data_IF_022895743689
#
_entry.id   IF_022895743689
#
_cell.length_a   1.000
_cell.length_b   1.000
_cell.length_c   1.000
_cell.angle_alpha   90.00
_cell.angle_beta   90.00
_cell.angle_gamma   90.00
#
_symmetry.space_group_name_H-M   'P 1'
#
loop_
_entity.id
_entity.type
_entity.pdbx_description
1 polymer ?
#
# COMPACT_ATOMS: atom_id res chain seq x y z
N UNK A 1 14.05 16.70 24.29
CA UNK A 1 13.39 17.65 23.54
C UNK A 1 13.92 19.49 24.26
N UNK A 2 14.07 20.28 23.64
CA UNK A 2 14.71 21.42 23.84
C UNK A 2 13.91 22.02 24.67
N UNK A 3 13.57 22.55 25.79
CA UNK A 3 12.41 23.41 26.60
C UNK A 3 12.99 24.90 26.32
N UNK A 4 13.91 25.07 25.97
CA UNK A 4 14.12 26.58 25.32
C UNK A 4 13.49 26.81 23.91
N UNK A 5 13.33 25.62 23.24
CA UNK A 5 13.09 25.78 21.44
C UNK A 5 11.81 25.55 21.27
N UNK A 6 10.98 24.39 22.07
CA UNK A 6 9.51 24.58 21.62
C UNK A 6 8.94 23.87 22.98
N UNK A 7 7.95 24.83 22.77
CA UNK A 7 6.69 24.89 23.95
C UNK A 7 6.42 23.13 23.67
N UNK A 8 5.37 22.71 24.76
CA UNK A 8 4.70 21.65 25.33
C UNK A 8 3.53 21.16 24.02
N UNK A 9 3.35 22.61 23.61
CA UNK A 9 2.38 22.48 22.69
C UNK A 9 2.63 22.17 21.19
N UNK A 10 3.60 23.05 21.10
CA UNK A 10 3.97 22.58 19.75
C UNK A 10 4.79 21.15 19.71
N UNK A 11 5.25 20.86 20.26
CA UNK A 11 5.76 19.04 21.00
C UNK A 11 4.46 18.31 20.56
N UNK A 12 3.50 18.45 21.19
CA UNK A 12 2.38 17.70 20.76
C UNK A 12 1.91 17.97 19.60
N UNK A 13 1.74 18.81 19.21
CA UNK A 13 1.60 18.67 17.48
C UNK A 13 2.32 18.31 16.55
N UNK A 14 3.63 18.29 17.30
CA UNK A 14 4.93 17.64 16.21
C UNK A 14 4.67 16.11 15.97
N UNK A 15 4.18 15.87 17.44
CA UNK A 15 4.33 14.06 17.72
C UNK A 15 2.15 13.92 17.18
N UNK A 16 1.89 14.42 17.02
CA UNK A 16 0.73 14.18 16.04
C UNK A 16 0.93 14.59 14.85
N UNK A 17 1.55 15.21 14.10
CA UNK A 17 1.85 15.14 13.06
C UNK A 17 3.18 14.55 12.20
N UNK A 18 3.74 13.80 13.02
CA UNK A 18 5.17 13.11 13.07
C UNK A 18 4.71 11.83 13.28
N UNK A 19 3.62 11.24 14.11
CA UNK A 19 3.14 10.10 14.72
C UNK A 19 4.21 9.39 16.21
N UNK A 20 3.88 8.66 17.05
CA UNK A 20 4.65 8.29 18.11
C UNK A 20 6.15 8.09 17.88
N UNK A 21 6.45 6.89 17.09
CA UNK A 21 7.47 6.66 16.83
C UNK A 21 8.65 7.80 16.42
N UNK A 22 8.12 8.06 15.19
CA UNK A 22 9.26 9.45 14.72
C UNK A 22 9.16 10.79 15.30
N UNK A 23 8.32 10.66 16.12
CA UNK A 23 8.73 11.85 17.04
C UNK A 23 9.87 11.25 18.49
N UNK A 24 9.47 10.03 18.72
CA UNK A 24 10.67 9.78 19.56
C UNK A 24 11.89 9.62 19.33
N UNK A 25 11.95 9.24 18.14
CA UNK A 25 13.16 9.04 17.45
C UNK A 25 13.85 10.44 17.05
N UNK A 26 13.56 10.95 16.65
CA UNK A 26 13.75 12.21 15.98
C UNK A 26 13.88 14.03 16.75
N UNK A 27 13.26 14.11 17.65
CA UNK A 27 12.66 15.03 18.80
C UNK A 27 12.87 14.74 19.80
N UNK A 28 12.88 13.09 20.64
CA UNK A 28 13.21 12.79 21.84
C UNK A 28 14.41 12.14 21.98
N UNK A 29 14.88 11.80 20.80
CA UNK A 29 16.24 10.81 20.91
C UNK A 29 16.35 9.72 21.44
N UNK A 30 15.18 9.07 20.94
CA UNK A 30 14.52 8.00 21.76
C UNK A 30 14.38 6.85 20.98
N UNK A 31 15.01 6.04 19.92
CA UNK A 31 14.22 5.46 18.75
C UNK A 31 13.96 4.01 19.51
N UNK A 32 12.59 3.97 19.08
CA UNK A 32 11.90 2.82 19.61
C UNK A 32 12.23 1.84 18.42
N UNK A 33 13.27 0.68 18.63
CA UNK A 33 14.10 -0.29 18.22
C UNK A 33 12.99 -1.24 18.19
N UNK A 34 12.82 -1.95 18.91
CA UNK A 34 11.70 -3.01 19.54
C UNK A 34 9.96 -3.03 18.83
N UNK A 35 9.25 -3.88 18.15
CA UNK A 35 8.05 -3.80 18.13
C UNK A 35 7.30 -3.64 16.70
N UNK A 36 5.98 -4.30 16.39
CA UNK A 36 5.57 -4.08 14.83
C UNK A 36 5.67 -2.15 14.40
N UNK A 37 5.47 -1.85 13.44
CA UNK A 37 5.41 -0.47 13.26
C UNK A 37 3.88 -0.18 12.90
N UNK A 38 3.26 -1.25 12.87
CA UNK A 38 1.67 -1.32 12.68
C UNK A 38 1.15 -2.09 13.71
N UNK A 39 0.02 -1.51 13.87
CA UNK A 39 -0.69 -2.59 15.56
C UNK A 39 -1.80 -2.91 14.85
N UNK A 40 -2.32 -3.59 15.88
CA UNK A 40 -4.04 -4.05 15.42
C UNK A 40 -5.26 -3.17 16.26
N UNK A 41 -4.49 -2.94 17.04
CA UNK A 41 -6.05 -1.35 17.38
C UNK A 41 -5.72 -0.08 16.47
N UNK A 42 -5.46 -0.07 15.33
CA UNK A 42 -5.27 0.78 14.69
C UNK A 42 -6.00 0.65 13.39
N UNK A 43 -6.26 -0.81 13.35
CA UNK A 43 -6.96 -1.62 11.95
C UNK A 43 -8.42 -1.12 12.58
N UNK A 44 -9.16 -0.27 11.53
CA UNK A 44 -10.54 0.15 11.34
C UNK A 44 -11.17 -0.24 10.13
N UNK A 45 -12.08 -0.56 10.04
CA UNK A 45 -13.62 -1.75 9.57
C UNK A 45 -14.33 -0.15 9.15
N UNK A 46 -14.70 0.00 7.85
CA UNK A 46 -16.02 0.82 7.67
C UNK A 46 -16.54 0.06 6.34
N UNK A 47 -17.99 0.39 5.94
CA UNK A 47 -18.58 -0.10 4.99
C UNK A 47 -18.57 1.38 4.17
N UNK A 48 -17.67 1.22 2.80
CA UNK A 48 -17.21 2.00 1.66
C UNK A 48 -18.19 3.11 1.01
N UNK A 49 -17.97 3.70 0.75
CA UNK A 49 -18.80 4.66 -0.04
C UNK A 49 -18.65 4.05 -1.67
N UNK A 50 -20.00 4.14 -2.37
CA UNK A 50 -19.64 3.45 -3.89
C UNK A 50 -18.50 4.56 -4.71
N UNK A 51 -18.01 3.69 -5.89
CA UNK A 51 -16.49 3.93 -6.32
C UNK A 51 -16.48 5.65 -7.32
N UNK A 52 -17.59 6.06 -7.43
CA UNK A 52 -17.62 7.07 -8.00
C UNK A 52 -17.92 7.90 -6.92
N UNK A 53 -17.40 7.73 -5.87
CA UNK A 53 -17.69 9.06 -4.54
C UNK A 53 -16.07 9.63 -4.28
N UNK A 54 -15.28 8.84 -4.62
CA UNK A 54 -13.58 8.38 -4.29
C UNK A 54 -13.36 10.17 -4.99
N UNK A 55 -12.54 10.84 -4.43
CA UNK A 55 -11.57 11.83 -5.18
C UNK A 55 -10.03 11.24 -6.22
N UNK A 56 -10.27 10.17 -5.48
CA UNK A 56 -8.99 9.50 -6.31
C UNK A 56 -9.05 7.70 -6.35
N UNK A 57 -8.52 6.91 -7.62
CA UNK A 57 -8.46 5.69 -7.43
C UNK A 57 -7.44 5.31 -7.60
N UNK A 58 -6.81 4.34 -6.70
CA UNK A 58 -4.91 4.28 -7.44
C UNK A 58 -5.17 2.51 -7.18
N UNK A 59 -4.60 1.98 -8.17
CA UNK A 59 -4.05 0.52 -7.91
C UNK A 59 -2.93 0.54 -8.15
N UNK A 60 -1.86 0.27 -7.15
CA UNK A 60 -0.24 -0.21 -7.13
C UNK A 60 0.10 -1.32 -6.72
N UNK A 61 0.97 -1.57 -7.41
CA UNK A 61 1.57 -3.53 -7.51
C UNK A 61 2.52 -3.03 -7.02
N UNK A 62 3.24 -4.17 -6.06
CA UNK A 62 4.72 -4.50 -5.93
C UNK A 62 4.78 -5.92 -6.63
N UNK A 63 5.64 -6.49 -7.44
CA UNK A 63 5.10 -7.58 -8.17
C UNK A 63 5.87 -8.57 -7.47
N UNK A 64 6.89 -8.26 -7.11
CA UNK A 64 8.21 -8.77 -6.50
C UNK A 64 8.54 -9.93 -6.79
N UNK A 65 9.93 -9.85 -7.22
CA UNK A 65 10.90 -11.42 -7.98
C UNK A 65 11.85 -11.45 -6.88
N UNK A 66 12.02 -12.24 -5.45
CA UNK A 66 13.14 -12.75 -5.07
C UNK A 66 13.34 -14.49 -5.98
N UNK A 67 14.09 -14.75 -6.83
CA UNK A 67 14.64 -15.62 -7.57
C UNK A 67 14.03 -16.73 -7.91
N UNK A 68 12.99 -17.30 -6.99
CA UNK A 68 12.20 -18.41 -7.88
C UNK A 68 10.67 -17.88 -8.08
N UNK A 69 9.88 -17.79 -9.10
CA UNK A 69 9.10 -17.60 -9.79
C UNK A 69 7.59 -17.92 -8.71
N UNK A 70 7.75 -19.17 -8.04
CA UNK A 70 7.09 -19.69 -7.18
C UNK A 70 6.22 -19.74 -5.81
N UNK A 71 7.27 -18.52 -5.19
CA UNK A 71 7.61 -18.44 -3.68
C UNK A 71 6.90 -17.32 -3.40
N UNK A 72 6.97 -16.53 -4.24
CA UNK A 72 7.56 -14.96 -4.02
C UNK A 72 5.65 -14.23 -3.78
N UNK A 73 5.20 -13.29 -3.26
CA UNK A 73 3.81 -12.76 -2.99
C UNK A 73 4.29 -12.14 -4.43
N UNK A 74 2.53 -11.67 -4.61
CA UNK A 74 2.51 -10.60 -5.86
C UNK A 74 1.56 -9.60 -4.99
N UNK A 75 1.78 -8.57 -4.77
CA UNK A 75 0.76 -7.68 -4.19
C UNK A 75 -0.05 -6.65 -5.16
N UNK A 76 -1.36 -6.46 -5.01
CA UNK A 76 -1.75 -5.22 -5.74
C UNK A 76 -2.59 -4.44 -5.05
N UNK A 77 -2.46 -3.41 -4.48
CA UNK A 77 -3.27 -2.64 -3.73
C UNK A 77 -4.37 -1.58 -4.30
N UNK A 78 -5.78 -1.93 -3.97
CA UNK A 78 -6.61 -0.70 -4.59
C UNK A 78 -7.16 0.20 -3.61
N UNK A 79 -6.59 1.46 -3.33
CA UNK A 79 -6.94 2.86 -2.58
C UNK A 79 -7.84 3.91 -3.04
N UNK A 80 -8.37 4.09 -2.60
CA UNK A 80 -9.44 5.34 -2.78
C UNK A 80 -9.48 6.60 -1.29
N UNK A 81 -9.25 7.79 -2.36
CA UNK A 81 -8.96 8.74 -1.35
C UNK A 81 -10.54 9.66 -1.21
N UNK A 82 -11.29 10.16 -0.39
CA UNK A 82 -11.92 11.00 -0.36
C UNK A 82 -12.08 11.75 0.99
N UNK A 83 -11.47 12.69 0.15
CA UNK A 83 -11.41 14.82 1.62
C UNK A 83 -10.12 13.74 2.37
N UNK A 84 -9.41 13.37 3.56
CA UNK A 84 -8.91 12.94 4.19
C UNK A 84 -8.58 11.34 4.68
N UNK A 85 -9.95 10.92 4.32
CA UNK A 85 -10.01 9.26 4.47
C UNK A 85 -8.85 8.50 3.59
N UNK A 86 -8.11 7.71 3.91
CA UNK A 86 -7.91 6.92 3.25
C UNK A 86 -8.47 5.22 3.00
N UNK A 87 -8.56 4.82 2.35
CA UNK A 87 -9.65 3.49 1.81
C UNK A 87 -9.00 2.62 1.39
N UNK A 88 -8.43 1.18 1.83
CA UNK A 88 -8.02 0.23 1.59
C UNK A 88 -9.44 -0.46 0.61
N UNK A 89 -9.52 -0.51 -0.71
CA UNK A 89 -10.71 -0.89 -1.39
C UNK A 89 -10.60 -2.36 -1.52
N UNK A 90 -9.85 -2.64 -2.17
CA UNK A 90 -9.82 -4.25 -2.39
C UNK A 90 -8.12 -4.83 -2.50
N UNK A 91 -7.69 -5.82 -1.93
CA UNK A 91 -6.49 -6.60 -2.13
C UNK A 91 -6.29 -7.65 -3.16
N UNK A 92 -4.91 -7.75 -3.79
CA UNK A 92 -4.53 -9.21 -4.02
C UNK A 92 -3.28 -9.45 -4.08
N UNK A 93 -3.49 -10.45 -2.86
CA UNK A 93 -2.32 -10.84 -2.31
C UNK A 93 -1.80 -12.35 -2.26
N UNK A 94 -0.96 -12.68 -3.42
CA UNK A 94 -1.09 -14.32 -3.71
C UNK A 94 0.58 -14.55 -3.66
N UNK A 95 1.16 -15.67 -3.67
CA UNK A 95 1.69 -16.24 -4.43
C UNK A 95 1.40 -16.89 -5.62
N UNK A 96 1.64 -16.38 -6.65
CA UNK A 96 0.76 -17.14 -7.94
C UNK A 96 2.13 -16.49 -9.23
N UNK A 97 1.34 -17.04 -10.38
CA UNK A 97 2.26 -16.81 -11.65
C UNK A 97 2.08 -15.52 -11.96
N UNK A 98 3.04 -14.71 -12.41
CA UNK A 98 2.85 -12.96 -13.35
C UNK A 98 1.17 -12.94 -14.37
N UNK A 99 1.03 -14.30 -15.28
CA UNK A 99 -0.16 -14.44 -15.96
C UNK A 99 -1.30 -14.22 -14.92
N UNK A 100 -1.52 -14.77 -13.72
CA UNK A 100 -2.56 -14.63 -12.77
C UNK A 100 -2.98 -13.13 -12.51
N UNK A 101 -1.79 -12.76 -11.57
CA UNK A 101 -1.93 -11.47 -11.13
C UNK A 101 -1.99 -10.36 -12.07
N UNK A 102 -2.02 -10.56 -13.55
CA UNK A 102 -1.96 -9.66 -14.72
C UNK A 102 -3.43 -10.02 -15.11
N UNK A 103 -3.92 -11.02 -15.04
CA UNK A 103 -5.37 -11.43 -15.36
C UNK A 103 -6.29 -10.71 -14.42
N UNK A 104 -6.29 -10.31 -13.20
CA UNK A 104 -6.48 -9.96 -12.20
C UNK A 104 -6.89 -8.25 -12.49
N UNK A 105 -5.52 -7.96 -12.63
CA UNK A 105 -5.41 -6.42 -12.88
C UNK A 105 -6.69 -5.58 -13.82
N UNK A 106 -6.08 -7.01 -15.03
CA UNK A 106 -7.43 -6.58 -16.16
C UNK A 106 -9.02 -6.44 -15.79
N UNK A 107 -9.09 -7.45 -15.12
CA UNK A 107 -10.40 -8.18 -14.30
C UNK A 107 -10.61 -6.21 -13.36
N UNK A 108 -9.99 -6.31 -12.99
CA UNK A 108 -10.13 -4.91 -11.36
C UNK A 108 -10.13 -3.77 -12.86
N UNK A 109 -9.78 -3.36 -13.85
CA UNK A 109 -10.07 -2.87 -14.99
C UNK A 109 -10.88 -2.17 -15.27
N UNK A 110 -11.37 -3.43 -15.81
CA UNK A 110 -12.73 -3.25 -16.39
C UNK A 110 -13.95 -3.39 -15.82
N UNK A 111 -13.94 -3.98 -14.34
CA UNK A 111 -14.49 -3.31 -13.21
C UNK A 111 -14.62 -1.36 -13.13
N UNK A 112 -13.78 -1.36 -12.97
CA UNK A 112 -13.23 0.18 -12.84
C UNK A 112 -14.22 0.90 -14.38
N UNK A 113 -14.53 -0.19 -15.10
CA UNK A 113 -14.79 0.66 -16.63
C UNK A 113 -16.55 0.99 -16.40
N UNK A 114 -16.87 -0.36 -16.06
CA UNK A 114 -18.49 -0.67 -15.64
C UNK A 114 -18.93 0.61 -14.73
N UNK A 115 -17.79 0.62 -13.79
CA UNK A 115 -18.39 1.58 -12.57
C UNK A 115 -18.59 3.25 -13.06
N UNK A 116 -18.02 3.32 -14.34
CA UNK A 116 -17.47 4.74 -15.13
C UNK A 116 -16.46 5.80 -14.27
N UNK A 117 -15.72 4.77 -13.57
CA UNK A 117 -14.66 5.54 -13.05
C UNK A 117 -13.26 5.69 -13.41
N UNK A 118 -12.52 6.48 -12.78
CA UNK A 118 -11.22 6.83 -13.27
C UNK A 118 -10.71 5.69 -12.12
N UNK A 119 -9.75 4.99 -12.58
CA UNK A 119 -8.33 4.41 -11.70
C UNK A 119 -7.12 4.90 -12.34
N UNK A 120 -6.05 5.04 -11.57
CA UNK A 120 -4.67 4.86 -12.03
C UNK A 120 -3.90 3.77 -11.69
N UNK A 121 -3.25 3.80 -12.46
CA UNK A 121 -2.53 2.40 -12.28
C UNK A 121 -1.15 2.51 -12.36
N UNK A 122 -0.35 1.69 -11.49
CA UNK A 122 1.29 1.83 -11.20
C UNK A 122 1.78 0.94 -10.64
N UNK A 123 2.76 0.70 -11.42
CA UNK A 123 3.88 -0.35 -10.76
C UNK A 123 5.08 -0.31 -10.47
N UNK A 124 5.89 -0.88 -9.77
CA UNK A 124 7.54 -0.40 -9.49
C UNK A 124 7.91 -0.89 -10.29
N UNK A 125 8.96 0.52 -10.77
CA UNK A 125 9.66 0.53 -12.22
C UNK A 125 10.75 -0.89 -12.26
N UNK A 126 11.27 -0.94 -11.18
CA UNK A 126 12.16 -2.02 -11.16
C UNK A 126 11.92 -3.45 -11.33
N UNK A 127 10.75 -3.70 -11.83
CA UNK A 127 9.90 -4.92 -11.74
C UNK A 127 9.66 -4.96 -13.49
N UNK A 128 9.51 -3.99 -13.90
CA UNK A 128 8.91 -3.81 -15.74
C UNK A 128 10.42 -4.90 -16.32
N UNK A 129 10.71 -6.52 -16.43
CA UNK A 129 11.58 -6.57 -16.43
C UNK A 129 10.65 -7.46 -17.94
N UNK A 130 11.10 -7.86 -18.91
CA UNK A 130 10.54 -8.37 -20.07
C UNK A 130 9.63 -9.10 -19.98
N UNK A 131 9.73 -9.78 -19.17
CA UNK A 131 8.89 -11.07 -18.82
C UNK A 131 7.11 -10.69 -18.49
N UNK A 132 7.01 -9.63 -17.41
CA UNK A 132 5.92 -9.13 -17.00
C UNK A 132 5.39 -8.35 -18.28
N UNK A 133 6.20 -6.93 -18.87
CA UNK A 133 5.80 -6.84 -20.45
C UNK A 133 5.20 -7.23 -21.26
N UNK A 134 5.61 -8.89 -21.68
CA UNK A 134 4.98 -9.98 -22.18
C UNK A 134 3.93 -10.40 -21.91
N UNK A 135 3.63 -10.87 -20.59
CA UNK A 135 2.01 -11.27 -20.03
C UNK A 135 1.23 -10.20 -20.29
N UNK A 136 1.65 -8.77 -19.84
CA UNK A 136 0.74 -7.57 -19.98
C UNK A 136 0.25 -7.21 -21.78
N UNK A 137 1.34 -7.34 -22.58
CA UNK A 137 1.05 -7.30 -24.12
C UNK A 137 0.41 -8.50 -23.91
N UNK A 138 0.60 -9.61 -23.83
CA UNK A 138 -0.62 -11.18 -24.58
C UNK A 138 -1.90 -10.76 -23.85
N UNK A 139 -1.98 -10.67 -22.61
CA UNK A 139 -3.14 -10.24 -21.98
C UNK A 139 -4.21 -9.13 -22.82
N UNK A 140 -3.33 -7.98 -23.03
CA UNK A 140 -4.14 -7.08 -23.84
C UNK A 140 -4.29 -7.49 -25.04
N UNK A 141 -3.63 -7.89 -25.98
CA UNK A 141 -3.74 -8.68 -27.27
C UNK A 141 -5.40 -9.66 -27.18
N UNK A 142 -5.31 -10.68 -26.07
CA UNK A 142 -6.57 -11.32 -25.64
C UNK A 142 -7.90 -10.21 -25.71
N UNK A 143 -7.42 -9.53 -24.62
CA UNK A 143 -8.83 -8.62 -24.19
C UNK A 143 -8.80 -7.62 -25.30
N UNK A 144 -8.15 -6.81 -26.48
CA UNK A 144 -8.47 -6.15 -27.86
C UNK A 144 -7.79 -4.96 -26.94
N UNK A 145 -7.28 -4.55 -25.80
CA UNK A 145 -7.00 -2.92 -25.18
C UNK A 145 -5.58 -3.19 -24.81
N UNK A 146 -4.71 -2.31 -23.95
CA UNK A 146 -3.75 -2.10 -23.23
C UNK A 146 -4.15 -1.66 -22.31
N UNK A 147 -3.39 -2.16 -21.21
CA UNK A 147 -3.86 -1.70 -19.41
C UNK A 147 -3.05 -0.32 -19.14
N UNK A 148 -3.66 1.36 -19.31
CA UNK A 148 -2.71 2.13 -19.03
C UNK A 148 -1.63 2.13 -17.48
N UNK A 149 -1.36 1.38 -17.65
CA UNK A 149 -0.11 1.12 -16.54
C UNK A 149 1.11 2.28 -16.62
N UNK A 150 1.57 2.85 -15.37
CA UNK A 150 2.55 3.55 -15.08
C UNK A 150 3.53 3.07 -14.54
N UNK A 151 5.30 3.03 -14.49
CA UNK A 151 6.14 2.84 -13.95
C UNK A 151 6.43 3.97 -12.70
N UNK A 152 6.29 3.42 -11.85
CA UNK A 152 6.95 4.70 -10.58
C UNK A 152 8.01 4.17 -10.14
N UNK A 153 8.70 5.57 -11.16
CA UNK A 153 10.25 5.99 -11.15
C UNK A 153 10.55 6.84 -10.36
N UNK A 154 10.07 7.03 -9.21
CA UNK A 154 10.50 7.98 -7.74
C UNK A 154 11.52 7.05 -7.49
N UNK A 155 12.66 8.08 -7.14
CA UNK A 155 13.91 7.65 -6.19
C UNK A 155 13.58 7.06 -4.77
N UNK A 156 12.96 5.98 -4.89
CA UNK A 156 12.86 5.41 -3.19
C UNK A 156 14.15 5.22 -2.46
N UNK A 157 13.76 5.65 -1.14
CA UNK A 157 14.67 5.74 0.02
C UNK A 157 14.82 4.49 0.83
N UNK A 158 15.28 4.25 1.64
CA UNK A 158 15.18 3.08 2.59
C UNK A 158 13.75 2.42 2.49
N UNK A 159 13.28 0.93 2.43
CA UNK A 159 11.96 0.48 2.80
C UNK A 159 11.13 0.32 3.63
N UNK A 160 11.98 -0.04 5.02
CA UNK A 160 11.80 0.01 6.24
C UNK A 160 11.31 2.04 6.60
N UNK A 161 12.43 2.20 6.13
CA UNK A 161 12.16 4.60 6.65
C UNK A 161 10.46 4.75 5.62
N UNK A 162 10.41 4.28 4.44
CA UNK A 162 8.99 4.57 3.88
C UNK A 162 8.10 3.99 4.03
N UNK A 163 7.99 2.54 4.58
CA UNK A 163 6.76 1.67 5.22
C UNK A 163 6.63 2.45 6.29
N UNK A 164 7.54 2.89 7.22
CA UNK A 164 7.33 3.23 8.54
C UNK A 164 6.46 5.04 8.86
N UNK A 165 7.00 5.76 7.80
CA UNK A 165 6.59 7.27 7.05
C UNK A 165 5.13 7.40 6.90
N UNK A 166 4.29 5.95 6.70
CA UNK A 166 3.13 5.87 6.13
C UNK A 166 2.33 5.36 7.64
N UNK A 167 2.91 5.01 8.80
CA UNK A 167 1.96 4.49 9.95
C UNK A 167 1.73 5.24 10.53
N UNK A 168 1.95 7.12 10.62
CA UNK A 168 0.92 7.61 11.40
C UNK A 168 -0.26 7.88 10.84
N UNK A 169 -0.65 7.54 9.85
CA UNK A 169 -1.97 7.49 8.71
C UNK A 169 -2.85 7.07 9.48
N UNK A 170 -2.65 5.74 10.23
CA UNK A 170 -3.03 4.31 10.70
C UNK A 170 -3.37 4.78 12.23
N UNK A 171 -2.16 5.47 12.92
CA UNK A 171 -2.30 5.69 14.24
C UNK A 171 -3.03 6.73 14.69
N UNK A 172 -3.54 7.96 13.40
CA UNK A 172 -4.08 8.74 13.64
C UNK A 172 -5.67 8.49 13.53
N UNK A 173 -6.10 7.30 12.42
CA UNK A 173 -7.27 6.56 12.25
C UNK A 173 -7.44 7.20 10.78
N UNK A 174 -6.79 7.73 9.92
CA UNK A 174 -7.09 8.18 8.42
C UNK A 174 -7.54 7.27 7.80
N UNK A 175 -6.98 6.07 7.96
CA UNK A 175 -7.06 4.62 7.10
C UNK A 175 -8.03 3.36 7.37
N UNK A 176 -8.67 2.92 6.66
CA UNK A 176 -9.78 2.44 6.68
C UNK A 176 -9.91 1.51 5.54
N UNK A 177 -10.27 0.14 6.00
CA UNK A 177 -10.68 -1.29 5.78
C UNK A 177 -11.89 -1.56 5.28
N UNK A 178 -12.15 -2.46 3.84
CA UNK A 178 -13.23 -2.44 3.54
C UNK A 178 -14.08 -3.86 4.16
N UNK A 179 -14.87 -3.14 4.95
CA UNK A 179 -15.78 -3.84 5.95
C UNK A 179 -16.59 -5.05 5.29
N UNK A 180 -16.50 -5.10 3.84
CA UNK A 180 -17.52 -6.12 2.66
C UNK A 180 -16.36 -7.73 2.47
N UNK A 181 -15.20 -6.83 2.50
CA UNK A 181 -13.49 -7.33 2.57
C UNK A 181 -13.03 -8.25 3.47
N UNK A 182 -13.86 -7.71 4.98
CA UNK A 182 -13.16 -8.47 6.10
C UNK A 182 -12.83 -9.86 6.11
N UNK A 183 -13.37 -10.85 5.83
CA UNK A 183 -13.02 -12.29 5.50
C UNK A 183 -12.52 -12.82 4.06
N UNK A 184 -11.86 -11.52 2.93
CA UNK A 184 -11.17 -11.57 2.31
C UNK A 184 -10.12 -12.40 2.41
N UNK A 185 -9.55 -13.40 1.41
CA UNK A 185 -8.40 -14.34 1.81
C UNK A 185 -7.25 -13.17 1.51
N UNK A 186 -7.26 -12.36 0.23
CA UNK A 186 -6.05 -11.47 -0.10
C UNK A 186 -6.10 -10.25 1.08
N UNK A 187 -7.33 -10.05 1.51
CA UNK A 187 -7.04 -8.80 2.03
C UNK A 187 -6.52 -9.21 3.35
N UNK A 188 -6.87 -10.00 3.94
CA UNK A 188 -6.12 -10.67 5.39
C UNK A 188 -4.56 -11.07 5.17
N UNK A 189 -4.22 -11.60 3.81
CA UNK A 189 -2.93 -11.87 3.54
C UNK A 189 -2.00 -10.45 3.60
N UNK A 190 -2.68 -9.50 3.15
CA UNK A 190 -2.02 -8.16 2.61
C UNK A 190 -1.74 -7.44 4.46
N UNK A 191 -3.22 -7.81 4.88
CA UNK A 191 -3.03 -7.28 6.79
C UNK A 191 -2.01 -7.83 7.38
N UNK A 192 -1.71 -9.21 7.49
CA UNK A 192 -0.90 -9.79 8.08
C UNK A 192 0.60 -9.50 7.77
N UNK A 193 0.78 -9.26 6.65
CA UNK A 193 2.15 -8.60 6.19
C UNK A 193 2.65 -7.47 6.49
N UNK A 194 1.44 -6.31 7.07
CA UNK A 194 1.50 -5.40 7.59
C UNK A 194 1.89 -5.27 8.55
N UNK A 195 0.86 -5.91 9.77
CA UNK A 195 1.13 -5.89 11.09
C UNK A 195 2.61 -6.76 11.42
N UNK A 196 2.92 -7.67 10.38
CA UNK A 196 4.17 -8.36 10.57
C UNK A 196 5.51 -7.14 10.77
N UNK A 197 4.92 -6.30 9.81
CA UNK A 197 6.20 -5.60 9.69
C UNK A 197 6.95 -5.01 10.89
N UNK A 198 8.06 -4.91 10.85
CA UNK A 198 9.06 -4.34 11.48
C UNK A 198 10.59 -4.20 11.48
N UNK A 199 11.19 -3.75 11.76
CA UNK A 199 12.85 -4.10 11.17
C UNK A 199 13.54 -5.48 11.57
N UNK A 200 14.21 -5.57 10.32
CA UNK A 200 15.43 -6.68 10.43
C UNK A 200 14.57 -8.04 10.18
N UNK A 201 13.71 -8.03 10.11
CA UNK A 201 12.38 -9.18 9.97
C UNK A 201 12.25 -9.70 8.61
N UNK A 202 12.30 -10.68 8.95
CA UNK A 202 12.21 -12.09 7.44
C UNK A 202 11.02 -12.14 6.72
N UNK A 203 10.02 -11.43 7.44
CA UNK A 203 8.24 -11.62 6.75
C UNK A 203 8.42 -11.25 5.44
N UNK A 204 6.97 -11.39 4.77
CA UNK A 204 6.98 -10.60 3.81
C UNK A 204 6.42 -9.43 3.83
N UNK A 205 6.83 -8.14 2.58
CA UNK A 205 6.76 -7.29 3.14
C UNK A 205 6.12 -6.68 1.80
N UNK A 206 5.69 -7.25 1.13
CA UNK A 206 5.03 -6.90 -0.20
C UNK A 206 3.83 -5.95 -0.45
N UNK A 207 3.14 -6.23 0.66
CA UNK A 207 1.65 -5.55 0.45
C UNK A 207 1.96 -4.50 1.55
N UNK A 208 2.83 -4.24 2.50
CA UNK A 208 2.96 -2.65 3.03
C UNK A 208 3.72 -2.22 2.11
N UNK A 209 4.54 -2.43 0.97
CA UNK A 209 5.23 -1.60 0.26
C UNK A 209 4.26 -1.50 -1.12
N UNK A 210 3.42 -2.39 -1.50
CA UNK A 210 2.36 -1.99 -2.33
C UNK A 210 1.61 -0.34 -2.12
N UNK A 211 1.15 -0.65 -0.70
CA UNK A 211 0.29 0.54 0.21
C UNK A 211 1.43 1.29 0.49
N UNK A 212 2.67 1.62 0.28
CA UNK A 212 3.25 2.98 0.95
C UNK A 212 3.53 3.51 -0.91
N UNK A 213 3.53 2.52 -2.14
CA UNK A 213 3.21 3.22 -3.46
C UNK A 213 2.07 3.60 -3.66
N UNK A 214 1.34 3.41 -3.15
CA UNK A 214 -0.49 3.75 -3.58
C UNK A 214 -0.86 4.98 -2.69
N UNK A 215 0.06 5.29 -1.12
CA UNK A 215 -0.62 6.68 -0.55
C UNK A 215 0.26 7.44 -1.27
N UNK A 216 1.52 6.80 -1.64
CA UNK A 216 2.15 8.61 -2.13
C UNK A 216 2.02 9.05 -3.21
N UNK A 217 1.18 8.06 -4.31
CA UNK A 217 1.07 8.66 -5.63
C UNK A 217 -0.04 9.53 -5.38
#
# INVERSE_FOLDING_TARGET
AWASKWSIDELRDMERFMGYRSFQKEMMNNPITEGAVFKHTWIKWKKLPKLCKYDYLVAYCDPSFKGTSKNDYKAIKLWGKIGTELHQIEAFVRQCSVAEMVRWWYDLHERMIVAGVICYYYIEANFLQDIILDEFTREGNLRGYQLPIRADKRKKPDKFQRIEGISPLWERGFVFYNADRQNDPDTLAGLEQTLAFEKGTSSHDDAPDADEGAIYI
#
